data_IF_764308238043
#
_entry.id   IF_764308238043
#
_cell.length_a   1.000
_cell.length_b   1.000
_cell.length_c   1.000
_cell.angle_alpha   90.00
_cell.angle_beta   90.00
_cell.angle_gamma   90.00
#
_symmetry.space_group_name_H-M   'P 1'
#
loop_
_entity.id
_entity.type
_entity.pdbx_description
1 polymer ?
#
# COMPACT_ATOMS: atom_id res chain seq x y z
N UNK A 1 -27.40 5.60 4.62
CA UNK A 1 -26.66 6.27 3.96
C UNK A 1 -26.31 5.74 2.64
N UNK A 2 -26.06 4.38 2.98
CA UNK A 2 -24.92 3.90 1.67
C UNK A 2 -26.29 3.97 0.67
N UNK A 3 -27.57 3.25 1.03
CA UNK A 3 -28.30 2.88 0.14
C UNK A 3 -28.79 4.12 -0.68
N UNK A 4 -29.06 5.26 -0.48
CA UNK A 4 -29.17 6.58 -0.64
C UNK A 4 -27.77 6.82 -1.65
N UNK A 5 -26.21 6.70 -1.10
CA UNK A 5 -24.93 6.74 -1.99
C UNK A 5 -25.09 6.00 -3.26
N UNK A 6 -25.76 4.39 -3.24
CA UNK A 6 -25.57 3.92 -4.43
C UNK A 6 -27.09 4.36 -5.27
N UNK A 7 -27.51 5.20 -4.82
CA UNK A 7 -28.59 5.17 -5.86
C UNK A 7 -28.40 6.62 -6.26
N UNK A 8 -27.33 7.35 -5.79
CA UNK A 8 -26.77 8.62 -6.18
C UNK A 8 -25.34 8.52 -6.89
N UNK A 9 -24.43 7.22 -7.08
CA UNK A 9 -23.40 7.31 -7.38
C UNK A 9 -22.35 7.85 -8.20
N UNK A 10 -23.19 7.90 -9.29
CA UNK A 10 -23.53 8.13 -10.93
C UNK A 10 -22.27 7.20 -11.26
N UNK A 11 -21.10 7.60 -12.18
CA UNK A 11 -20.28 6.26 -12.55
C UNK A 11 -19.27 6.02 -11.48
N UNK A 12 -19.05 6.69 -10.13
CA UNK A 12 -18.70 6.22 -8.85
C UNK A 12 -19.11 4.56 -8.85
N UNK A 13 -17.84 3.66 -8.69
CA UNK A 13 -17.74 2.24 -8.10
C UNK A 13 -17.87 2.28 -6.49
N UNK A 14 -18.75 1.59 -6.01
CA UNK A 14 -19.32 1.85 -4.34
C UNK A 14 -18.36 0.07 -3.88
N UNK A 15 -17.21 0.25 -3.30
CA UNK A 15 -16.89 -0.89 -2.49
C UNK A 15 -16.75 -1.13 -0.95
N UNK A 16 -17.86 -2.08 -0.75
CA UNK A 16 -17.76 -2.81 0.91
C UNK A 16 -16.91 -3.55 1.38
N UNK A 17 -16.01 -3.35 2.41
CA UNK A 17 -15.40 -4.25 3.29
C UNK A 17 -15.02 -4.21 4.68
N UNK A 18 -14.93 -5.13 5.13
CA UNK A 18 -14.88 -5.12 6.65
C UNK A 18 -14.10 -6.73 7.15
N UNK A 19 -12.90 -6.21 8.14
CA UNK A 19 -11.97 -7.06 8.81
C UNK A 19 -13.23 -8.35 9.27
N UNK A 20 -12.74 -9.20 8.53
CA UNK A 20 -13.30 -11.04 9.27
C UNK A 20 -13.12 -11.03 10.63
N UNK A 21 -11.93 -10.80 11.20
CA UNK A 21 -11.92 -10.70 12.26
C UNK A 21 -12.29 -10.63 13.91
N UNK A 22 -13.19 -9.15 12.96
CA UNK A 22 -13.56 -8.28 14.21
C UNK A 22 -15.34 -8.66 14.39
N UNK A 23 -15.81 -9.58 13.49
CA UNK A 23 -17.37 -9.88 13.05
C UNK A 23 -17.08 -11.51 13.84
N UNK A 24 -18.25 -11.87 14.25
CA UNK A 24 -18.64 -13.13 14.00
C UNK A 24 -19.45 -13.82 12.57
N UNK A 25 -19.64 -15.27 12.52
CA UNK A 25 -19.79 -15.77 11.50
C UNK A 25 -21.20 -15.02 11.10
N UNK A 26 -22.39 -15.09 11.52
CA UNK A 26 -23.44 -14.88 12.02
C UNK A 26 -23.51 -13.08 11.54
N UNK A 27 -22.35 -12.25 11.78
CA UNK A 27 -22.58 -10.94 11.36
C UNK A 27 -21.57 -10.63 10.19
N UNK A 28 -20.92 -11.45 9.89
CA UNK A 28 -20.77 -11.70 8.60
C UNK A 28 -21.86 -11.78 7.55
N UNK A 29 -22.76 -12.96 7.77
CA UNK A 29 -23.48 -13.35 6.71
C UNK A 29 -24.58 -11.83 7.09
N UNK A 30 -24.89 -11.27 7.92
CA UNK A 30 -25.93 -10.05 8.41
C UNK A 30 -25.02 -8.85 7.52
N UNK A 31 -23.31 -8.60 6.84
CA UNK A 31 -22.95 -7.80 6.32
C UNK A 31 -23.09 -7.81 4.99
N UNK A 32 -23.98 -9.22 4.14
CA UNK A 32 -23.31 -9.38 3.26
C UNK A 32 -25.15 -9.14 2.74
N UNK A 33 -26.26 -9.40 3.55
CA UNK A 33 -27.54 -9.31 3.38
C UNK A 33 -28.16 -7.95 3.56
N UNK A 34 -27.00 -7.02 4.30
CA UNK A 34 -27.39 -5.80 4.45
C UNK A 34 -26.79 -4.44 3.36
N UNK A 35 -25.63 -5.27 2.85
CA UNK A 35 -24.71 -4.53 1.99
C UNK A 35 -24.69 -4.62 0.42
N UNK A 36 -24.88 -5.83 0.41
CA UNK A 36 -24.82 -6.75 -0.62
C UNK A 36 -25.65 -6.14 -2.14
N UNK A 37 -27.00 -6.09 -2.16
CA UNK A 37 -27.74 -5.21 -2.83
C UNK A 37 -27.31 -3.48 -3.09
N UNK A 38 -26.46 -2.95 -2.26
CA UNK A 38 -26.33 -0.92 -2.38
C UNK A 38 -24.70 -1.40 -2.61
N UNK A 39 -24.30 -2.44 -3.15
CA UNK A 39 -22.27 -1.95 -3.63
C UNK A 39 -22.16 -2.83 -5.17
N UNK A 40 -21.20 -1.89 -5.42
CA UNK A 40 -20.46 -3.29 -6.77
C UNK A 40 -19.62 -3.91 -6.28
N UNK A 41 -19.09 -4.30 -4.91
CA UNK A 41 -18.31 -4.91 -5.01
C UNK A 41 -18.38 -4.80 -3.29
N UNK A 42 -18.43 -6.81 -2.81
CA UNK A 42 -18.54 -6.85 -0.85
C UNK A 42 -17.33 -7.66 -0.94
N UNK A 43 -16.55 -7.48 0.45
CA UNK A 43 -15.19 -8.78 1.04
C UNK A 43 -15.27 -8.85 2.03
N UNK A 44 -14.33 -9.77 2.72
CA UNK A 44 -13.95 -9.98 3.55
C UNK A 44 -12.50 -9.65 3.80
N UNK A 45 -12.15 -9.06 4.49
CA UNK A 45 -10.27 -9.07 4.36
C UNK A 45 -10.14 -9.30 6.01
N UNK A 46 -9.08 -10.24 5.83
CA UNK A 46 -8.25 -10.42 6.77
C UNK A 46 -7.09 -9.44 7.32
N UNK A 47 -7.35 -9.29 8.99
CA UNK A 47 -5.74 -8.65 9.06
C UNK A 47 -4.43 -8.88 8.48
N UNK A 48 -4.19 -7.51 8.22
CA UNK A 48 -2.92 -7.92 7.50
C UNK A 48 -1.46 -7.03 8.23
N UNK A 49 -0.37 -7.65 8.09
CA UNK A 49 0.73 -6.32 9.31
C UNK A 49 1.26 -5.36 7.80
N UNK A 50 0.32 -4.59 7.49
CA UNK A 50 1.16 -3.46 6.14
C UNK A 50 2.42 -2.72 6.66
N UNK A 51 1.46 -2.37 8.05
CA UNK A 51 2.46 -1.08 8.82
C UNK A 51 3.88 -1.35 9.77
N UNK A 52 4.86 -0.97 9.20
CA UNK A 52 6.36 -1.52 9.87
C UNK A 52 6.52 -1.47 11.09
N UNK A 53 5.94 -0.59 11.69
CA UNK A 53 5.76 -0.08 13.02
C UNK A 53 4.53 -0.68 13.99
N UNK A 54 3.78 -1.45 13.63
CA UNK A 54 2.51 -1.81 13.84
C UNK A 54 2.54 -3.50 14.17
N UNK A 55 2.47 -4.71 14.99
CA UNK A 55 2.92 -5.68 15.36
C UNK A 55 1.21 -5.92 15.48
N UNK A 56 0.79 -6.65 14.42
CA UNK A 56 -0.73 -7.10 14.82
C UNK A 56 -0.73 -8.03 15.33
N UNK A 57 0.02 -9.08 15.32
CA UNK A 57 -0.07 -10.33 16.12
C UNK A 57 -0.05 -9.80 17.68
N UNK A 58 0.98 -9.15 17.79
CA UNK A 58 0.96 -8.89 19.08
C UNK A 58 -0.04 -7.81 20.06
N UNK A 59 -0.37 -7.08 19.12
CA UNK A 59 -1.39 -6.13 19.86
C UNK A 59 -2.69 -6.85 19.40
N UNK A 60 -3.26 -7.70 18.71
CA UNK A 60 -4.19 -8.07 18.80
C UNK A 60 -4.90 -9.63 19.70
N UNK A 61 -3.54 -10.17 19.37
CA UNK A 61 -3.36 -11.93 18.98
C UNK A 61 -4.19 -12.45 18.51
N UNK A 62 -4.45 -12.33 17.04
CA UNK A 62 -4.90 -12.48 15.81
C UNK A 62 -3.65 -13.06 15.11
N UNK A 63 -3.40 -14.22 15.06
CA UNK A 63 -2.27 -15.08 14.24
C UNK A 63 -2.78 -14.68 12.69
N UNK A 64 -1.06 -14.53 11.82
CA UNK A 64 -2.00 -13.91 10.06
C UNK A 64 -0.83 -15.23 9.68
N UNK A 65 -2.28 -15.91 8.97
CA UNK A 65 -1.80 -17.29 8.74
C UNK A 65 -2.00 -16.93 7.00
N UNK A 66 -2.46 -16.82 6.11
CA UNK A 66 -3.11 -15.87 5.29
C UNK A 66 -2.43 -14.49 4.92
N UNK A 67 -2.59 -14.16 3.22
CA UNK A 67 -2.91 -12.88 2.71
C UNK A 67 -4.15 -12.29 3.54
N UNK A 68 -4.61 -10.49 2.99
CA UNK A 68 -5.52 -10.04 3.16
C UNK A 68 -6.75 -10.40 2.68
N UNK A 69 -7.01 -10.99 1.56
CA UNK A 69 -7.62 -12.13 0.61
C UNK A 69 -8.06 -13.53 0.73
N UNK A 70 -7.17 -14.13 1.62
CA UNK A 70 -6.95 -15.46 2.08
C UNK A 70 -5.76 -16.07 0.65
N UNK A 71 -4.95 -15.67 0.10
CA UNK A 71 -4.18 -15.68 -0.60
C UNK A 71 -2.92 -16.56 -0.03
N UNK A 72 -2.17 -17.11 -0.49
CA UNK A 72 -0.64 -17.62 0.05
C UNK A 72 0.19 -16.25 1.15
N UNK A 73 0.56 -16.41 1.73
CA UNK A 73 1.16 -15.57 2.20
C UNK A 73 2.82 -16.01 0.86
N UNK A 74 2.81 -14.99 0.32
CA UNK A 74 4.19 -14.83 -0.50
C UNK A 74 5.21 -13.74 -0.56
N UNK A 75 6.53 -13.62 -0.23
CA UNK A 75 7.49 -12.60 -0.30
C UNK A 75 7.58 -11.84 -1.64
N UNK A 76 7.84 -10.62 -2.07
CA UNK A 76 7.87 -9.90 -3.11
C UNK A 76 9.16 -8.55 -2.46
N UNK A 77 9.97 -8.71 -3.23
CA UNK A 77 11.68 -7.85 -2.43
C UNK A 77 11.60 -6.73 -3.13
N UNK A 78 11.19 -6.25 -4.02
CA UNK A 78 11.27 -4.85 -4.94
C UNK A 78 9.62 -4.01 -4.53
N UNK A 79 9.45 -2.98 -3.96
CA UNK A 79 7.99 -1.80 -3.58
C UNK A 79 8.00 -1.69 -4.95
N UNK A 80 6.67 -2.31 -5.56
CA UNK A 80 6.38 -1.77 -6.85
C UNK A 80 5.35 -0.01 -6.71
N UNK A 81 5.32 0.52 -5.30
CA UNK A 81 4.00 1.40 -5.21
C UNK A 81 5.44 2.82 -5.44
N UNK A 82 6.40 2.43 -4.87
CA UNK A 82 7.35 3.73 -5.06
C UNK A 82 7.74 4.41 -6.57
N UNK A 83 7.06 3.50 -7.34
CA UNK A 83 7.15 3.79 -8.99
C UNK A 83 5.70 4.33 -9.64
N UNK A 84 4.67 4.26 -8.65
CA UNK A 84 3.02 4.15 -9.21
C UNK A 84 3.05 5.88 -8.51
N UNK A 85 2.97 6.13 -7.08
CA UNK A 85 2.88 7.17 -6.63
C UNK A 85 3.68 8.12 -5.59
N UNK A 86 2.66 8.56 -4.68
CA UNK A 86 3.45 9.26 -3.60
C UNK A 86 2.35 9.87 -3.28
N UNK A 87 2.05 10.41 -1.73
CA UNK A 87 1.66 10.86 -0.57
C UNK A 87 1.47 12.24 -0.46
N UNK A 88 0.74 13.15 -0.70
CA UNK A 88 0.90 14.37 -0.30
C UNK A 88 -0.06 14.75 1.01
N UNK A 89 0.35 14.85 1.97
CA UNK A 89 -0.02 15.21 3.51
C UNK A 89 -0.74 16.20 3.53
N UNK A 90 -1.73 16.44 4.47
CA UNK A 90 -2.32 17.82 4.93
C UNK A 90 -1.62 18.73 4.86
N UNK A 91 -0.47 18.94 5.21
CA UNK A 91 0.57 20.07 5.82
C UNK A 91 1.59 20.01 4.99
N UNK A 92 0.90 19.48 3.53
CA UNK A 92 2.24 19.78 2.31
C UNK A 92 2.96 19.02 2.33
N UNK A 93 3.74 17.82 3.53
CA UNK A 93 4.86 16.96 3.00
C UNK A 93 4.50 16.15 2.45
N UNK A 94 5.37 15.62 1.89
CA UNK A 94 5.15 13.92 0.71
C UNK A 94 5.95 13.51 0.87
N UNK A 95 5.37 12.16 1.17
CA UNK A 95 6.39 10.62 2.00
C UNK A 95 6.04 9.73 0.48
N UNK A 96 7.00 9.16 0.01
CA UNK A 96 6.99 8.14 -0.71
C UNK A 96 6.26 7.07 -1.04
N UNK A 97 5.47 7.18 0.65
CA UNK A 97 4.39 5.40 0.44
C UNK A 97 3.05 6.23 1.48
N UNK A 98 2.34 5.63 0.79
CA UNK A 98 0.81 5.84 1.61
C UNK A 98 0.65 5.46 2.69
N UNK A 99 1.74 4.33 3.15
CA UNK A 99 1.73 3.76 4.83
C UNK A 99 2.39 4.48 5.51
N UNK A 100 3.21 5.31 5.08
CA UNK A 100 4.21 5.81 6.32
C UNK A 100 3.08 7.35 7.01
N UNK A 101 2.51 6.56 8.03
CA UNK A 101 1.99 7.36 8.81
C UNK A 101 2.67 7.98 10.00
N UNK A 102 3.82 7.42 10.32
CA UNK A 102 4.78 8.10 11.47
C UNK A 102 5.97 9.28 10.12
N UNK A 103 5.55 9.40 9.06
CA UNK A 103 6.48 10.81 8.20
C UNK A 103 7.83 10.20 8.03
N UNK A 104 8.62 8.91 7.95
CA UNK A 104 10.05 8.83 8.13
C UNK A 104 10.37 8.60 6.47
N UNK A 105 9.05 8.71 5.61
CA UNK A 105 9.41 8.32 4.48
C UNK A 105 9.30 9.85 3.54
N UNK A 106 9.92 11.10 4.09
CA UNK A 106 9.05 12.24 3.69
C UNK A 106 10.64 12.54 2.10
N UNK A 107 9.77 13.09 1.24
CA UNK A 107 10.69 12.81 0.05
C UNK A 107 10.62 14.31 -0.96
N UNK A 108 10.11 15.93 -0.16
CA UNK A 108 9.34 17.19 -0.26
C UNK A 108 8.26 17.52 0.47
N UNK A 109 8.11 19.03 -0.15
CA UNK A 109 7.30 19.83 0.49
C UNK A 109 6.53 20.66 -0.78
N UNK A 110 5.29 20.27 -1.25
CA UNK A 110 4.87 20.97 -2.50
C UNK A 110 4.30 22.75 -1.92
N UNK A 111 4.83 23.00 -0.65
CA UNK A 111 4.81 24.42 -0.57
C UNK A 111 6.24 24.70 -1.26
N UNK A 112 7.07 23.98 -1.17
CA UNK A 112 8.62 24.56 -2.27
C UNK A 112 8.65 24.23 -3.37
N UNK A 113 8.39 22.64 -3.67
CA UNK A 113 8.81 22.51 -4.95
C UNK A 113 7.50 21.98 -5.52
N UNK A 114 7.33 21.53 -6.59
CA UNK A 114 6.23 21.03 -7.30
C UNK A 114 6.16 19.52 -7.36
N UNK A 115 5.15 19.04 -7.61
CA UNK A 115 5.40 17.49 -7.39
C UNK A 115 5.86 16.87 -8.27
N UNK A 116 6.34 17.38 -9.74
CA UNK A 116 7.25 16.81 -10.42
C UNK A 116 9.02 16.86 -10.01
N UNK A 117 9.18 18.01 -9.21
CA UNK A 117 10.50 18.03 -8.74
C UNK A 117 10.98 16.77 -7.31
N UNK A 118 9.57 16.72 -6.92
CA UNK A 118 9.56 16.10 -5.83
C UNK A 118 9.89 14.21 -6.21
N UNK A 119 8.99 14.09 -7.35
CA UNK A 119 8.82 13.21 -8.03
C UNK A 119 10.30 12.84 -8.40
N UNK A 120 10.84 13.40 -8.99
CA UNK A 120 12.29 13.45 -9.55
C UNK A 120 13.23 14.07 -8.49
N UNK A 121 12.95 13.97 -7.65
CA UNK A 121 14.02 14.26 -6.12
C UNK A 121 15.08 13.27 -5.99
N UNK A 122 16.33 13.77 -5.60
CA UNK A 122 17.29 12.75 -5.11
C UNK A 122 17.30 11.54 -4.01
N UNK A 123 16.16 12.07 -2.66
CA UNK A 123 15.92 11.25 -1.86
C UNK A 123 15.08 10.61 -2.49
N UNK A 124 13.53 10.74 -3.30
CA UNK A 124 12.72 9.72 -3.68
C UNK A 124 13.47 8.73 -5.11
N UNK A 125 14.24 9.24 -5.79
CA UNK A 125 15.45 8.44 -6.49
C UNK A 125 16.21 7.01 -5.82
N UNK A 126 16.75 7.90 -4.86
CA UNK A 126 17.79 6.99 -3.86
C UNK A 126 17.32 5.94 -3.24
N UNK A 127 15.45 5.80 -2.82
CA UNK A 127 14.75 5.04 -2.33
C UNK A 127 14.65 4.24 -3.46
N UNK A 128 14.16 4.34 -4.63
CA UNK A 128 14.30 3.51 -5.65
C UNK A 128 15.50 2.79 -6.14
N UNK A 129 16.25 3.22 -6.62
CA UNK A 129 17.67 2.78 -6.51
C UNK A 129 18.06 1.68 -5.52
N UNK A 130 17.77 1.84 -4.51
CA UNK A 130 18.15 0.96 -3.00
C UNK A 130 17.13 -0.22 -3.27
N UNK A 131 15.41 0.06 -3.66
CA UNK A 131 14.97 -1.27 -4.03
C UNK A 131 15.20 -1.78 -4.81
N UNK A 132 15.65 -1.38 -6.24
CA UNK A 132 16.12 -2.32 -7.77
C UNK A 132 17.81 -2.84 -6.96
N UNK A 133 18.25 -2.23 -6.43
CA UNK A 133 19.47 -2.76 -6.03
C UNK A 133 19.70 -3.96 -5.11
N UNK A 134 18.24 -4.00 -4.82
CA UNK A 134 18.16 -5.18 -3.89
C UNK A 134 18.12 -5.31 -2.10
N UNK A 135 18.26 -4.19 -2.29
CA UNK A 135 18.50 -3.83 -0.74
C UNK A 135 17.36 -2.77 0.44
N UNK A 136 16.36 -3.30 0.40
CA UNK A 136 15.06 -2.90 0.79
C UNK A 136 15.21 -3.11 2.34
N UNK A 137 16.25 -4.34 2.35
CA UNK A 137 16.24 -4.95 3.77
C UNK A 137 16.79 -3.95 4.63
N UNK A 138 17.81 -3.09 4.13
CA UNK A 138 18.67 -1.97 4.74
C UNK A 138 17.84 -0.88 5.37
N UNK A 139 16.72 -0.54 4.62
CA UNK A 139 15.81 0.20 4.84
C UNK A 139 15.32 0.62 6.05
N UNK A 140 15.56 1.57 7.29
CA UNK A 140 14.80 1.45 8.24
C UNK A 140 13.40 0.92 8.43
N UNK A 141 12.81 1.30 7.58
CA UNK A 141 11.22 1.42 7.50
C UNK A 141 10.60 0.59 6.42
N UNK A 142 11.20 0.32 5.53
CA UNK A 142 10.37 -0.80 4.36
C UNK A 142 11.26 -2.25 4.65
N UNK A 143 12.38 -2.79 5.46
CA UNK A 143 12.91 -3.66 6.08
C UNK A 143 11.55 -4.80 6.46
N UNK A 144 10.87 -4.02 7.27
CA UNK A 144 9.54 -4.48 8.23
C UNK A 144 8.38 -4.36 7.16
N UNK A 145 8.39 -4.39 6.64
CA UNK A 145 6.99 -3.77 5.41
C UNK A 145 6.46 -4.73 4.95
N UNK A 146 5.25 -5.39 5.83
CA UNK A 146 3.99 -6.31 5.82
C UNK A 146 3.39 -6.17 4.02
N UNK A 147 3.12 -5.07 3.97
CA UNK A 147 2.70 -4.79 2.62
C UNK A 147 2.75 -5.59 1.16
N UNK A 148 4.17 -5.98 1.17
CA UNK A 148 4.73 -6.31 -0.04
C UNK A 148 4.71 -8.02 0.30
N UNK A 149 3.98 -9.10 1.38
CA UNK A 149 4.01 -10.12 2.09
C UNK A 149 2.62 -10.18 1.64
N UNK A 150 2.11 -9.81 2.33
CA UNK A 150 0.30 -9.95 2.94
C UNK A 150 -0.32 -9.04 1.88
N UNK A 151 -0.29 -8.37 1.14
CA UNK A 151 -1.11 -7.98 0.46
C UNK A 151 -0.91 -8.10 -0.94
N UNK A 152 -1.58 -7.43 -1.95
CA UNK A 152 -1.41 -8.24 -3.72
C UNK A 152 -0.83 -6.91 -3.92
N UNK A 153 0.88 -6.87 -3.70
CA UNK A 153 1.48 -5.99 -4.64
C UNK A 153 1.48 -6.51 -6.43
N UNK A 154 1.98 -5.68 -7.06
CA UNK A 154 2.55 -6.09 -8.60
C UNK A 154 3.57 -6.93 -8.14
N UNK A 155 3.84 -8.19 -8.51
CA UNK A 155 5.81 -8.31 -8.70
C UNK A 155 6.14 -8.33 -9.79
N UNK A 156 7.20 -6.93 -9.11
CA UNK A 156 8.11 -6.25 -10.27
C UNK A 156 9.47 -7.21 -10.19
N UNK A 157 9.78 -8.04 -9.11
CA UNK A 157 11.36 -8.72 -8.80
C UNK A 157 11.54 -9.21 -9.77
N UNK A 158 11.07 -9.95 -10.91
CA UNK A 158 11.63 -11.17 -12.42
C UNK A 158 12.03 -9.58 -12.97
N UNK A 159 11.52 -8.52 -13.54
CA UNK A 159 12.32 -7.71 -14.10
C UNK A 159 13.07 -6.69 -13.42
N UNK A 160 13.71 -6.73 -12.39
CA UNK A 160 14.39 -5.69 -11.37
C UNK A 160 15.88 -5.72 -11.92
N UNK A 161 16.52 -6.75 -12.94
CA UNK A 161 17.59 -5.97 -12.85
C UNK A 161 17.60 -4.77 -14.54
N UNK A 162 16.82 -5.24 -15.42
CA UNK A 162 16.48 -4.29 -16.52
C UNK A 162 15.57 -3.14 -16.12
N UNK A 163 14.74 -3.13 -14.87
CA UNK A 163 14.57 -1.72 -14.69
C UNK A 163 15.94 -1.17 -14.00
N UNK A 164 16.53 -1.69 -13.26
CA UNK A 164 17.88 -0.97 -12.75
C UNK A 164 18.85 -0.45 -13.47
N UNK A 165 18.86 -1.16 -14.85
CA UNK A 165 19.55 -0.33 -15.92
C UNK A 165 18.88 0.34 -16.44
N UNK A 166 17.60 0.57 -16.96
CA UNK A 166 17.19 1.76 -17.42
C UNK A 166 16.93 2.89 -16.52
N UNK A 167 16.58 2.48 -14.88
CA UNK A 167 16.59 3.55 -14.06
C UNK A 167 17.87 4.09 -13.79
N UNK A 168 18.79 3.60 -14.00
CA UNK A 168 20.86 4.48 -14.55
C UNK A 168 21.12 5.05 -15.20
N UNK A 169 20.11 4.77 -16.29
CA UNK A 169 20.37 4.66 -17.88
C UNK A 169 19.55 7.03 -17.68
N UNK A 170 18.33 6.64 -17.05
CA UNK A 170 17.28 7.45 -17.09
C UNK A 170 18.07 8.59 -16.31
N UNK A 171 18.83 8.55 -14.86
CA UNK A 171 19.29 9.58 -13.55
C UNK A 171 20.35 9.70 -14.81
N UNK A 172 20.91 8.96 -15.26
CA UNK A 172 22.07 9.70 -15.94
C UNK A 172 22.07 10.62 -17.18
N UNK A 173 20.96 10.89 -18.29
CA UNK A 173 20.34 11.44 -19.24
C UNK A 173 20.24 13.05 -18.66
N UNK A 174 19.87 13.24 -17.42
CA UNK A 174 19.71 14.33 -16.74
C UNK A 174 20.30 15.56 -16.24
#
# INVERSE_FOLDING_TARGET
>A
NVKWLYANKGNCEIVMKIPKELITEAQQQEFFDVFGDYCDRISLENFAPCWPQFDVEEKTGIKITEGIYNQPITRTDTCPYIFYGMSVNADGLVSSCFLDWERRLIVGDVREHSLREIWNSTEFNDLRLQHLEGRRNEHPVCNNCGQLTHCLPDNIDPYQPVLLERFKAHLASR
#
